data_IF_028554844720
#
_entry.id   IF_028554844720
#
_cell.length_a   1.000
_cell.length_b   1.000
_cell.length_c   1.000
_cell.angle_alpha   90.00
_cell.angle_beta   90.00
_cell.angle_gamma   90.00
#
_symmetry.space_group_name_H-M   'P 1'
#
loop_
_entity.id
_entity.type
_entity.pdbx_description
1 polymer ?
#
# COMPACT_ATOMS: atom_id res chain seq x y z
N UNK A 1 -40.03 26.91 -23.60
CA UNK A 1 -38.80 26.43 -24.24
C UNK A 1 -38.31 25.37 -22.68
N UNK A 2 -39.34 24.31 -22.69
CA UNK A 2 -38.10 23.43 -21.81
C UNK A 2 -36.91 23.37 -21.70
N UNK A 3 -35.62 23.49 -21.24
CA UNK A 3 -34.73 22.90 -21.00
C UNK A 3 -34.49 22.21 -20.44
N UNK A 4 -33.97 21.21 -21.80
CA UNK A 4 -33.90 19.47 -21.40
C UNK A 4 -32.88 19.40 -20.69
N UNK A 5 -32.91 19.28 -19.18
CA UNK A 5 -31.98 18.47 -18.46
C UNK A 5 -31.06 17.11 -19.11
N UNK A 6 -29.65 17.76 -19.42
CA UNK A 6 -29.12 16.76 -19.92
C UNK A 6 -28.53 15.57 -19.42
N UNK A 7 -28.89 14.84 -19.77
CA UNK A 7 -28.73 13.39 -19.78
C UNK A 7 -27.62 12.99 -18.63
N UNK A 8 -27.93 12.60 -17.53
CA UNK A 8 -26.52 12.11 -17.08
C UNK A 8 -26.50 10.60 -17.17
N UNK A 9 -25.03 10.83 -17.84
CA UNK A 9 -25.02 9.03 -17.89
C UNK A 9 -24.34 9.00 -16.91
N UNK A 10 -25.07 7.65 -16.67
CA UNK A 10 -25.10 6.96 -15.53
C UNK A 10 -23.61 6.62 -15.33
N UNK A 11 -22.83 6.56 -14.02
CA UNK A 11 -21.47 6.85 -13.90
C UNK A 11 -21.30 5.00 -14.17
N UNK A 12 -20.30 4.83 -14.82
CA UNK A 12 -20.03 2.99 -15.40
C UNK A 12 -20.01 2.43 -13.98
N UNK A 13 -19.39 2.80 -13.07
CA UNK A 13 -18.88 2.72 -11.85
C UNK A 13 -20.24 2.45 -10.95
N UNK A 14 -21.50 2.98 -11.21
CA UNK A 14 -22.26 2.76 -10.07
C UNK A 14 -22.09 4.57 -9.10
N UNK A 15 -23.06 4.64 -8.02
CA UNK A 15 -22.95 5.10 -6.94
C UNK A 15 -22.13 5.73 -6.03
N UNK A 16 -21.43 7.17 -5.86
CA UNK A 16 -20.48 7.34 -5.12
C UNK A 16 -20.73 6.88 -3.69
N UNK A 17 -20.42 5.69 -3.41
CA UNK A 17 -20.28 5.00 -1.56
C UNK A 17 -19.34 6.00 -0.93
N UNK A 18 -17.80 5.59 -1.15
CA UNK A 18 -16.91 7.01 -0.15
C UNK A 18 -15.84 7.58 -0.82
N UNK A 19 -15.23 8.36 -0.27
CA UNK A 19 -14.15 9.03 -0.92
C UNK A 19 -12.89 9.65 0.34
N UNK A 20 -11.88 8.88 -0.60
CA UNK A 20 -10.34 8.99 0.42
C UNK A 20 -9.57 9.84 -0.46
N UNK A 21 -9.60 11.39 -0.09
CA UNK A 21 -8.82 11.99 -0.23
C UNK A 21 -7.22 11.70 0.45
N UNK A 22 -6.18 12.14 -0.66
CA UNK A 22 -4.57 12.30 0.04
C UNK A 22 -5.00 13.27 1.23
N UNK A 23 -4.08 12.45 2.51
CA UNK A 23 -4.24 13.46 3.82
C UNK A 23 -2.83 14.27 3.66
N UNK A 24 -3.52 15.91 3.73
CA UNK A 24 -2.45 16.86 3.82
C UNK A 24 -1.57 17.00 4.99
N UNK A 25 -2.72 16.41 6.02
CA UNK A 25 -1.76 16.40 7.50
C UNK A 25 -0.35 15.45 7.37
N UNK A 26 -0.67 14.22 6.58
CA UNK A 26 0.44 13.80 6.63
C UNK A 26 1.49 13.83 5.97
N UNK A 27 0.71 14.86 4.57
CA UNK A 27 1.97 14.95 4.09
C UNK A 27 3.13 16.06 4.20
N UNK A 28 2.27 16.81 5.58
CA UNK A 28 2.88 18.05 6.04
C UNK A 28 4.04 17.77 6.64
N UNK A 29 4.42 16.35 7.37
CA UNK A 29 5.56 16.21 7.52
C UNK A 29 6.78 15.88 6.50
N UNK A 30 6.61 15.78 5.57
CA UNK A 30 6.93 15.48 4.63
C UNK A 30 7.59 16.75 3.71
N UNK A 31 6.35 17.95 3.87
CA UNK A 31 6.99 19.13 3.29
C UNK A 31 7.95 19.80 4.15
N UNK A 32 7.50 20.00 5.29
CA UNK A 32 8.83 19.87 6.52
C UNK A 32 10.14 19.33 6.16
N UNK A 33 10.16 18.75 6.13
CA UNK A 33 11.21 17.63 5.68
C UNK A 33 11.97 18.37 5.08
N UNK A 34 11.21 18.10 3.46
CA UNK A 34 11.55 18.75 2.03
C UNK A 34 12.28 20.44 2.06
N UNK A 35 11.51 21.30 3.27
CA UNK A 35 11.39 22.48 3.30
C UNK A 35 13.03 22.50 4.22
N UNK A 36 13.36 22.06 5.14
CA UNK A 36 14.35 22.25 6.48
C UNK A 36 15.36 21.41 5.29
N UNK A 37 15.05 20.11 4.32
CA UNK A 37 16.94 20.17 3.80
C UNK A 37 16.96 21.03 2.47
N UNK A 38 15.95 22.21 2.10
CA UNK A 38 15.86 22.96 0.92
C UNK A 38 16.64 24.41 1.60
N UNK A 39 16.37 24.42 3.13
CA UNK A 39 17.22 25.17 4.03
C UNK A 39 18.65 25.22 3.82
N UNK A 40 18.85 23.88 4.44
CA UNK A 40 20.16 23.38 4.85
C UNK A 40 20.89 23.71 3.37
N UNK A 41 20.61 23.09 2.28
CA UNK A 41 21.17 23.12 0.70
C UNK A 41 21.70 24.82 0.60
N UNK A 42 20.24 25.76 0.87
CA UNK A 42 21.15 27.34 0.87
C UNK A 42 22.32 27.43 1.57
N UNK A 43 21.82 27.06 3.03
CA UNK A 43 22.90 27.36 3.84
C UNK A 43 24.20 26.82 3.51
N UNK A 44 24.54 25.74 3.34
CA UNK A 44 25.75 25.36 2.49
C UNK A 44 26.29 25.94 1.39
N UNK A 45 25.22 26.61 0.41
CA UNK A 45 25.75 27.34 -0.59
C UNK A 45 25.58 28.58 0.18
N UNK A 46 25.15 29.41 1.23
CA UNK A 46 25.58 30.64 1.83
C UNK A 46 26.77 30.63 2.62
N UNK A 47 26.59 29.97 3.52
CA UNK A 47 27.53 29.90 4.24
C UNK A 47 29.60 30.60 3.95
N UNK A 48 29.37 29.67 2.92
CA UNK A 48 30.94 30.17 2.66
C UNK A 48 31.20 31.36 2.30
N UNK A 49 30.11 32.23 1.09
CA UNK A 49 30.33 33.29 1.20
C UNK A 49 30.22 34.86 2.57
N UNK A 50 29.37 34.22 3.37
CA UNK A 50 29.57 35.07 4.43
C UNK A 50 30.68 35.12 5.54
N UNK A 51 30.79 33.66 5.37
CA UNK A 51 31.72 33.36 6.86
C UNK A 51 33.24 33.15 6.72
N UNK A 52 33.71 32.96 5.42
CA UNK A 52 34.84 32.50 5.20
C UNK A 52 35.30 33.84 3.57
N UNK A 53 35.35 34.45 4.05
CA UNK A 53 35.40 35.50 2.68
C UNK A 53 36.60 35.53 1.48
N UNK A 54 37.78 35.41 3.01
CA UNK A 54 39.27 35.58 3.07
C UNK A 54 39.83 34.77 2.21
N UNK A 55 39.41 33.24 2.77
CA UNK A 55 40.16 31.92 2.29
C UNK A 55 39.46 30.80 1.25
N UNK A 56 38.56 31.53 1.05
CA UNK A 56 37.64 30.49 -0.44
C UNK A 56 38.18 30.44 -2.11
N UNK A 57 39.11 31.15 -2.44
CA UNK A 57 40.03 30.69 -3.48
C UNK A 57 41.15 29.57 -3.19
N UNK A 58 41.25 29.42 -2.35
CA UNK A 58 42.70 28.72 -1.65
C UNK A 58 41.67 26.93 -1.23
N UNK A 59 40.82 27.02 -0.79
CA UNK A 59 40.55 25.90 -0.06
C UNK A 59 39.13 24.74 -1.29
N UNK A 60 39.67 23.99 -2.33
CA UNK A 60 39.00 23.58 -3.09
C UNK A 60 38.35 22.05 -2.51
N UNK A 61 38.88 21.75 -0.94
CA UNK A 61 38.36 20.44 -0.18
C UNK A 61 36.92 21.77 0.38
N UNK A 62 37.26 22.73 0.98
CA UNK A 62 35.54 23.32 1.65
C UNK A 62 34.45 23.06 0.77
N UNK A 63 34.77 24.02 -0.76
CA UNK A 63 33.99 23.79 -1.98
C UNK A 63 33.33 22.57 -2.31
N UNK A 64 34.26 21.42 -2.07
CA UNK A 64 33.80 19.95 -2.54
C UNK A 64 32.59 19.79 -1.39
N UNK A 65 33.21 20.00 -0.40
CA UNK A 65 32.00 19.90 0.45
C UNK A 65 31.04 20.14 0.82
N UNK A 66 30.96 21.41 1.07
CA UNK A 66 29.92 22.23 1.27
C UNK A 66 29.01 22.39 -0.11
N UNK A 67 29.47 22.31 -1.33
CA UNK A 67 28.79 21.83 -2.83
C UNK A 67 28.24 21.12 -3.04
N UNK A 68 28.56 19.72 -2.47
CA UNK A 68 28.30 18.35 -2.40
C UNK A 68 27.25 17.84 -1.13
N UNK A 69 27.34 19.10 -0.10
CA UNK A 69 26.54 19.26 1.08
C UNK A 69 24.97 19.67 0.56
N UNK A 70 25.01 20.83 -0.40
CA UNK A 70 24.09 21.70 -1.11
C UNK A 70 23.21 20.39 -2.12
N UNK A 71 24.05 19.81 -2.99
CA UNK A 71 23.54 18.37 -3.94
C UNK A 71 22.80 17.87 -3.13
N UNK A 72 23.01 16.91 -2.51
CA UNK A 72 22.82 15.90 -1.15
C UNK A 72 21.67 16.17 -0.82
N UNK A 73 21.53 17.97 0.07
CA UNK A 73 19.88 18.03 0.85
C UNK A 73 18.95 19.10 -0.45
N UNK A 74 19.48 19.01 -1.56
CA UNK A 74 19.18 19.94 -2.35
C UNK A 74 18.15 18.78 -3.14
N UNK A 75 18.65 17.75 -3.57
CA UNK A 75 17.91 16.57 -4.46
C UNK A 75 16.68 16.14 -3.23
N UNK A 76 17.34 16.03 -2.18
CA UNK A 76 16.47 15.25 -1.43
C UNK A 76 15.25 16.63 -0.71
N UNK A 77 15.25 17.45 -0.69
CA UNK A 77 14.46 18.44 -0.66
C UNK A 77 13.55 18.45 -2.16
N UNK A 78 13.74 18.31 -3.40
CA UNK A 78 13.42 18.09 -4.37
C UNK A 78 12.72 17.33 -4.86
N UNK A 79 13.08 15.60 -4.58
CA UNK A 79 12.27 14.84 -4.42
C UNK A 79 11.33 15.08 -3.76
N UNK A 80 11.39 15.52 -2.16
CA UNK A 80 9.88 15.26 -1.53
C UNK A 80 8.90 16.41 -1.73
N UNK A 81 9.50 17.40 -2.07
CA UNK A 81 8.39 18.24 -3.10
C UNK A 81 7.99 18.00 -3.90
N UNK A 82 8.40 17.30 -4.93
CA UNK A 82 7.97 16.68 -6.03
C UNK A 82 7.30 15.51 -6.10
N UNK A 83 7.30 14.90 -4.65
CA UNK A 83 6.15 14.09 -4.31
C UNK A 83 5.30 14.71 -3.73
N UNK A 84 5.43 15.45 -3.19
CA UNK A 84 4.28 16.32 -2.24
C UNK A 84 3.26 16.81 -3.73
N UNK A 85 3.78 17.76 -4.68
CA UNK A 85 3.12 18.31 -5.48
C UNK A 85 2.07 16.89 -6.53
N UNK A 86 3.09 16.24 -6.85
CA UNK A 86 1.86 14.70 -7.65
C UNK A 86 0.82 13.96 -6.57
N UNK A 87 1.18 14.22 -5.57
CA UNK A 87 0.49 13.06 -4.47
C UNK A 87 -0.86 14.57 -4.43
N UNK A 88 -0.57 15.45 -4.18
CA UNK A 88 -1.69 16.62 -4.00
C UNK A 88 -3.22 16.54 -4.68
N UNK A 89 -4.03 16.54 -4.51
CA UNK A 89 -5.30 16.75 -5.14
C UNK A 89 -5.39 15.04 -5.40
N UNK A 90 -4.85 13.92 -5.70
CA UNK A 90 -5.45 12.59 -5.87
C UNK A 90 -6.33 12.48 -4.70
N UNK A 91 -7.07 11.55 -5.10
CA UNK A 91 -8.30 10.89 -4.56
C UNK A 91 -8.52 9.24 -4.83
N UNK A 92 -8.94 8.49 -3.57
CA UNK A 92 -9.65 7.12 -4.21
C UNK A 92 -10.83 7.26 -3.83
N UNK A 93 -11.71 7.17 -4.80
CA UNK A 93 -13.46 7.11 -4.85
C UNK A 93 -13.66 5.95 -5.26
N UNK A 94 -14.46 5.26 -3.77
CA UNK A 94 -15.38 3.71 -3.83
C UNK A 94 -16.75 4.09 -4.45
N UNK A 95 -16.86 3.52 -5.73
CA UNK A 95 -18.22 3.41 -6.05
C UNK A 95 -18.80 2.03 -5.58
N UNK A 96 -20.18 1.57 -6.37
CA UNK A 96 -20.60 0.57 -5.89
C UNK A 96 -20.23 -0.80 -6.83
N UNK A 97 -19.51 -0.86 -8.17
CA UNK A 97 -19.00 -1.54 -8.64
C UNK A 97 -17.45 -1.66 -8.73
N UNK A 98 -16.95 -0.37 -8.31
CA UNK A 98 -15.15 -0.04 -8.56
C UNK A 98 -14.82 0.79 -7.85
N UNK A 99 -13.52 1.05 -8.37
CA UNK A 99 -12.75 2.54 -7.74
C UNK A 99 -12.17 3.07 -9.17
N UNK A 100 -12.26 4.55 -8.86
CA UNK A 100 -11.69 5.80 -9.44
C UNK A 100 -10.55 6.27 -8.52
N UNK A 101 -9.50 5.86 -9.27
CA UNK A 101 -7.83 6.53 -8.61
C UNK A 101 -7.39 7.35 -9.70
N UNK A 102 -7.28 8.73 -8.47
CA UNK A 102 -6.78 9.84 -9.58
C UNK A 102 -6.92 11.20 -9.15
N UNK A 103 -6.40 12.07 -10.30
CA UNK A 103 -6.35 13.21 -9.69
C UNK A 103 -7.40 13.89 -11.50
N UNK A 104 -8.84 14.54 -11.24
CA UNK A 104 -9.02 15.45 -12.29
C UNK A 104 -10.03 14.59 -13.09
N UNK A 105 -9.14 14.74 -14.48
CA UNK A 105 -9.82 13.68 -15.74
C UNK A 105 -8.52 12.69 -15.77
N UNK A 106 -7.35 13.07 -15.21
CA UNK A 106 -6.13 11.82 -15.04
C UNK A 106 -6.83 10.92 -13.87
N UNK A 107 -8.15 10.05 -13.98
CA UNK A 107 -8.46 8.58 -13.40
C UNK A 107 -8.43 7.82 -14.11
N UNK A 108 -8.23 6.74 -13.42
CA UNK A 108 -8.21 4.89 -13.30
C UNK A 108 -9.01 4.67 -12.91
N UNK A 109 -9.85 4.23 -13.95
CA UNK A 109 -11.24 3.10 -13.08
C UNK A 109 -10.88 1.73 -13.05
N UNK A 110 -11.31 1.14 -11.89
CA UNK A 110 -11.28 -0.34 -11.71
C UNK A 110 -12.33 -0.88 -11.07
N UNK A 111 -12.97 -2.26 -12.33
CA UNK A 111 -13.75 -2.62 -11.15
C UNK A 111 -13.83 -3.67 -10.48
N UNK A 112 -14.28 -4.18 -8.98
CA UNK A 112 -14.04 -4.83 -8.11
C UNK A 112 -13.54 -6.52 -8.86
N UNK A 113 -14.46 -6.69 -9.83
CA UNK A 113 -14.52 -7.76 -10.45
C UNK A 113 -13.43 -7.96 -11.23
N UNK A 114 -12.38 -6.81 -11.73
CA UNK A 114 -11.40 -7.00 -12.03
C UNK A 114 -9.67 -7.08 -11.48
N UNK A 115 -10.16 -6.72 -10.06
CA UNK A 115 -9.14 -6.98 -9.13
C UNK A 115 -8.88 -8.07 -8.62
N UNK A 116 -7.76 -8.95 -9.03
CA UNK A 116 -7.43 -10.43 -8.53
C UNK A 116 -6.97 -10.54 -7.65
N UNK A 117 -6.05 -9.49 -6.61
CA UNK A 117 -5.56 -9.82 -5.40
C UNK A 117 -5.42 -8.31 -4.82
N UNK A 118 -5.54 -8.15 -3.32
CA UNK A 118 -5.35 -7.18 -2.51
C UNK A 118 -4.02 -7.70 -1.51
N UNK A 119 -3.07 -6.43 -1.60
CA UNK A 119 -2.15 -6.16 -0.55
C UNK A 119 -1.57 -4.99 0.22
N UNK A 120 -0.87 -5.41 0.87
CA UNK A 120 -0.96 -3.97 1.92
C UNK A 120 0.57 -4.21 2.65
N UNK A 121 1.16 -2.67 3.00
CA UNK A 121 2.55 -2.49 4.27
C UNK A 121 1.60 -2.02 5.07
N UNK A 122 1.51 -3.14 6.29
CA UNK A 122 0.63 -2.23 7.69
C UNK A 122 2.02 -1.94 8.87
N UNK A 123 2.16 -0.83 9.46
CA UNK A 123 3.25 -1.05 10.93
C UNK A 123 2.50 -0.96 11.92
N UNK A 124 2.68 -1.72 12.97
CA UNK A 124 2.07 -1.60 14.21
C UNK A 124 2.43 -0.15 14.72
N UNK A 125 1.44 0.68 14.91
CA UNK A 125 1.62 1.87 16.07
C UNK A 125 1.64 1.20 17.33
N UNK A 126 2.74 2.27 18.13
CA UNK A 126 2.50 2.37 19.36
C UNK A 126 1.23 2.21 20.40
N UNK A 127 1.68 1.14 21.15
CA UNK A 127 0.08 0.97 21.87
C UNK A 127 -1.42 0.90 21.39
N UNK A 128 -2.41 1.40 21.40
CA UNK A 128 -3.68 1.30 20.99
C UNK A 128 -4.25 2.04 19.81
N UNK A 129 -3.17 2.91 19.62
CA UNK A 129 -3.66 3.18 17.96
C UNK A 129 -3.85 1.94 17.09
N UNK A 130 -4.41 2.50 15.73
CA UNK A 130 -4.41 1.80 14.78
C UNK A 130 -3.17 1.59 14.12
N UNK A 131 -3.12 0.44 13.03
CA UNK A 131 -2.12 0.29 12.13
C UNK A 131 -2.15 1.07 10.98
N UNK A 132 -1.01 1.56 11.33
CA UNK A 132 -0.54 2.63 10.07
C UNK A 132 -0.50 1.75 8.68
N UNK A 133 -0.71 1.97 7.66
CA UNK A 133 -0.85 1.93 6.36
C UNK A 133 0.45 2.67 5.51
N UNK A 134 1.47 2.00 5.41
CA UNK A 134 2.02 2.90 4.33
C UNK A 134 2.29 2.54 2.90
N UNK A 135 1.54 1.27 2.35
CA UNK A 135 1.09 1.22 1.47
C UNK A 135 -0.18 0.31 1.08
N UNK A 136 -0.42 0.30 -0.02
CA UNK A 136 -1.48 -0.56 -0.33
C UNK A 136 -1.43 -0.63 -2.06
N UNK A 137 -1.93 -1.50 -2.16
CA UNK A 137 -1.98 -2.01 -3.89
C UNK A 137 -2.69 -3.52 -4.25
N UNK A 138 -3.57 -3.07 -5.65
CA UNK A 138 -4.05 -3.71 -6.08
C UNK A 138 -3.63 -4.67 -7.21
N UNK A 139 -3.82 -5.95 -7.63
CA UNK A 139 -3.19 -6.67 -8.70
C UNK A 139 -4.54 -6.79 -9.75
N UNK A 140 -4.48 -6.61 -10.82
CA UNK A 140 -5.50 -6.35 -11.56
C UNK A 140 -5.44 -7.91 -12.66
N UNK A 141 -6.78 -8.22 -13.53
CA UNK A 141 -6.38 -9.53 -14.26
C UNK A 141 -5.48 -9.42 -15.36
N UNK A 142 -4.38 -8.32 -15.78
CA UNK A 142 -3.30 -8.43 -16.53
C UNK A 142 -2.01 -8.47 -15.71
N UNK A 143 -2.25 -8.96 -14.15
CA UNK A 143 -1.10 -9.32 -13.21
C UNK A 143 -0.34 -7.34 -12.74
N UNK A 144 -0.81 -6.27 -13.18
CA UNK A 144 -0.56 -5.15 -12.94
C UNK A 144 -1.00 -4.72 -11.88
N UNK A 145 0.16 -4.37 -11.52
CA UNK A 145 -0.10 -3.61 -10.01
C UNK A 145 0.07 -2.28 -9.74
N UNK A 146 -1.05 -2.03 -9.12
CA UNK A 146 -1.93 -0.74 -9.24
C UNK A 146 -1.47 -0.10 -7.91
N UNK A 147 -0.33 0.49 -7.28
CA UNK A 147 -0.47 1.19 -6.11
C UNK A 147 -1.36 2.55 -5.66
N UNK A 148 -2.11 2.21 -4.68
CA UNK A 148 -3.02 3.29 -4.51
C UNK A 148 -2.12 4.71 -3.51
N UNK A 149 -2.31 5.75 -3.94
CA UNK A 149 -2.13 6.71 -3.50
C UNK A 149 -2.04 6.71 -2.00
N UNK A 150 -0.70 6.89 -1.43
CA UNK A 150 -0.33 6.99 -0.18
C UNK A 150 0.49 8.70 0.31
N UNK A 151 0.20 9.25 1.43
CA UNK A 151 -1.06 8.68 2.20
C UNK A 151 -2.43 9.46 2.05
N UNK A 152 -3.33 8.13 2.02
CA UNK A 152 -5.19 8.74 1.84
C UNK A 152 -4.99 8.64 3.21
N UNK A 153 -6.36 9.54 3.11
CA UNK A 153 -6.96 9.94 4.88
C UNK A 153 -7.71 8.22 5.24
N UNK A 154 -7.50 7.74 6.32
CA UNK A 154 -7.80 6.39 6.39
C UNK A 154 -7.73 5.53 5.83
N UNK A 155 -6.62 5.07 5.79
CA UNK A 155 -5.98 3.81 3.96
C UNK A 155 -6.50 2.27 4.66
N UNK A 156 -6.56 2.81 6.34
CA UNK A 156 -7.06 1.24 6.65
C UNK A 156 -8.64 0.98 6.41
N UNK A 157 -9.67 1.60 6.57
CA UNK A 157 -11.05 1.69 6.57
C UNK A 157 -11.20 1.69 4.70
N UNK A 158 -10.10 2.35 4.01
CA UNK A 158 -10.48 1.94 2.73
C UNK A 158 -9.78 0.80 2.39
N UNK A 159 -8.75 0.06 2.78
CA UNK A 159 -8.19 -1.31 2.43
C UNK A 159 -9.21 -2.39 3.00
N UNK A 160 -9.74 -1.98 4.20
CA UNK A 160 -11.20 -2.68 4.54
C UNK A 160 -12.37 -3.25 3.31
N UNK A 161 -12.29 -1.93 3.08
CA UNK A 161 -13.44 -1.68 2.09
C UNK A 161 -13.43 -2.31 0.84
N UNK A 162 -11.91 -2.44 0.28
CA UNK A 162 -11.60 -2.52 -0.61
C UNK A 162 -11.81 -4.57 -0.43
N UNK A 163 -11.21 -4.49 0.53
CA UNK A 163 -11.05 -6.00 0.87
C UNK A 163 -11.90 -6.85 0.79
N UNK A 164 -12.96 -5.96 1.39
CA UNK A 164 -14.54 -7.07 1.76
C UNK A 164 -15.23 -6.96 0.32
N UNK A 165 -15.56 -6.22 -0.17
CA UNK A 165 -16.51 -5.85 -1.60
C UNK A 165 -15.38 -6.92 -2.63
N UNK A 166 -14.20 -6.88 -2.72
CA UNK A 166 -13.81 -8.28 -3.13
C UNK A 166 -13.35 -9.28 -3.25
N UNK A 167 -13.84 -9.89 -1.94
CA UNK A 167 -13.36 -10.95 -1.11
C UNK A 167 -13.87 -12.12 -2.27
N UNK A 168 -15.74 -12.02 -1.88
CA UNK A 168 -15.99 -13.58 -2.57
C UNK A 168 -15.48 -14.02 -4.09
N UNK A 169 -14.64 -13.02 -4.76
CA UNK A 169 -14.66 -12.82 -6.07
C UNK A 169 -12.98 -13.46 -6.27
N UNK A 170 -12.21 -13.09 -4.97
CA UNK A 170 -10.65 -13.68 -4.53
C UNK A 170 -10.74 -15.18 -4.01
N UNK A 171 -12.36 -15.07 -3.33
CA UNK A 171 -12.11 -16.62 -2.79
C UNK A 171 -12.61 -17.58 -3.80
N UNK A 172 -13.32 -17.23 -4.58
CA UNK A 172 -13.34 -18.30 -5.74
C UNK A 172 -12.18 -18.43 -6.75
N UNK A 173 -11.53 -17.75 -7.16
CA UNK A 173 -10.97 -18.06 -7.64
C UNK A 173 -9.76 -18.56 -7.07
N UNK A 174 -9.48 -18.05 -5.63
CA UNK A 174 -8.18 -19.34 -5.25
C UNK A 174 -8.78 -20.74 -4.96
N UNK A 175 -10.09 -21.06 -4.96
CA UNK A 175 -10.61 -22.34 -4.64
C UNK A 175 -10.60 -23.07 -5.80
N UNK A 176 -10.78 -22.45 -6.95
CA UNK A 176 -10.99 -22.61 -8.29
C UNK A 176 -9.56 -22.95 -8.91
N UNK A 177 -8.52 -22.59 -8.21
CA UNK A 177 -6.81 -22.74 -8.73
C UNK A 177 -6.61 -23.49 -7.59
N UNK A 178 -7.02 -24.39 -6.86
CA UNK A 178 -7.12 -25.34 -6.17
C UNK A 178 -7.77 -26.69 -6.83
N UNK A 179 -8.89 -26.74 -7.34
CA UNK A 179 -9.43 -27.51 -8.20
C UNK A 179 -8.87 -28.25 -9.35
N UNK A 180 -8.32 -26.84 -10.26
CA UNK A 180 -8.15 -27.18 -11.30
C UNK A 180 -6.12 -27.34 -11.68
N UNK A 181 -5.79 -26.35 -10.55
CA UNK A 181 -4.17 -26.67 -10.18
C UNK A 181 -3.52 -27.79 -9.18
N UNK A 182 -4.42 -27.83 -8.18
CA UNK A 182 -4.05 -28.96 -7.04
C UNK A 182 -3.16 -27.61 -5.88
N UNK A 183 -3.46 -26.26 -6.47
CA UNK A 183 -2.73 -25.37 -5.47
C UNK A 183 -3.01 -23.76 -5.66
N UNK A 184 -2.54 -23.39 -4.75
CA UNK A 184 -3.09 -21.64 -4.82
C UNK A 184 -1.61 -20.94 -4.15
N UNK A 185 -1.33 -19.46 -4.61
CA UNK A 185 -0.72 -19.03 -4.09
C UNK A 185 -0.88 -17.40 -3.59
N UNK A 186 -0.39 -17.75 -2.38
CA UNK A 186 -0.43 -16.05 -1.65
C UNK A 186 0.59 -15.56 -1.22
N UNK A 187 1.44 -15.00 -2.28
CA UNK A 187 2.78 -14.68 -2.53
C UNK A 187 4.16 -15.59 -2.36
N UNK A 188 4.34 -15.67 -1.19
CA UNK A 188 5.38 -16.21 -0.13
C UNK A 188 4.48 -17.59 0.00
N UNK A 189 3.36 -17.44 0.52
CA UNK A 189 2.54 -18.67 0.50
C UNK A 189 2.47 -19.19 -0.51
N UNK A 190 1.73 -21.04 0.11
CA UNK A 190 0.93 -21.84 -1.58
C UNK A 190 0.20 -22.25 -0.26
N UNK A 191 -0.74 -22.76 -0.65
CA UNK A 191 -1.94 -23.82 -0.13
C UNK A 191 -2.30 -25.15 -1.32
N UNK A 192 -2.35 -25.76 -0.74
CA UNK A 192 -3.03 -27.15 -1.44
C UNK A 192 -3.45 -27.67 -0.89
N UNK A 193 -4.01 -29.12 -1.58
CA UNK A 193 -5.26 -29.94 -0.49
C UNK A 193 -4.97 -30.33 0.63
N UNK A 194 -3.53 -30.37 0.97
CA UNK A 194 -3.43 -30.94 2.10
C UNK A 194 -2.64 -30.32 3.23
N UNK A 195 -1.85 -29.15 2.22
CA UNK A 195 -0.51 -28.71 2.83
C UNK A 195 -0.46 -26.73 2.99
N UNK A 196 -0.04 -26.50 3.62
CA UNK A 196 0.30 -25.07 3.58
C UNK A 196 1.84 -24.66 3.90
N UNK A 197 2.14 -24.11 2.60
CA UNK A 197 3.68 -23.96 2.91
C UNK A 197 3.55 -22.42 3.10
N UNK A 198 4.88 -22.11 4.01
CA UNK A 198 4.69 -20.97 4.53
C UNK A 198 6.55 -20.04 4.02
N UNK A 199 6.80 -21.15 2.69
CA UNK A 199 8.06 -20.39 2.12
C UNK A 199 8.63 -21.42 1.63
N UNK A 200 9.97 -21.47 1.59
CA UNK A 200 11.42 -22.69 1.02
C UNK A 200 11.37 -23.28 2.49
N UNK A 201 11.10 -24.72 2.06
CA UNK A 201 11.39 -25.61 2.85
C UNK A 201 10.38 -25.72 4.03
N UNK A 202 9.30 -24.73 4.58
CA UNK A 202 8.55 -24.45 5.63
C UNK A 202 6.85 -25.31 5.50
N UNK A 203 6.75 -26.39 5.32
CA UNK A 203 5.63 -26.71 4.53
C UNK A 203 4.49 -27.59 5.96
N UNK A 204 3.66 -27.29 6.26
CA UNK A 204 2.54 -27.56 7.34
C UNK A 204 1.10 -28.28 6.74
N UNK A 205 1.02 -29.62 8.00
CA UNK A 205 -0.36 -30.10 7.45
C UNK A 205 -1.54 -29.41 7.15
N UNK A 206 -3.02 -28.89 6.81
CA UNK A 206 -4.26 -28.17 7.28
C UNK A 206 -4.79 -28.95 7.66
N UNK A 207 -4.47 -30.05 8.58
CA UNK A 207 -4.81 -30.69 9.75
C UNK A 207 -4.37 -30.24 11.09
N UNK A 208 -3.20 -30.13 10.98
CA UNK A 208 -2.20 -29.35 12.24
C UNK A 208 -2.37 -27.85 12.61
N UNK A 209 -3.17 -27.49 11.63
CA UNK A 209 -3.23 -25.87 11.92
C UNK A 209 -4.39 -26.01 12.67
N UNK A 210 -4.28 -25.48 13.94
CA UNK A 210 -5.19 -25.49 14.95
C UNK A 210 -5.49 -24.24 14.84
N UNK A 211 -5.07 -23.12 14.87
CA UNK A 211 -5.37 -21.50 14.14
C UNK A 211 -4.58 -20.96 13.59
N UNK A 212 -5.35 -19.92 12.82
CA UNK A 212 -4.76 -18.61 11.89
C UNK A 212 -5.13 -17.83 12.14
N UNK A 213 -4.41 -16.22 12.51
CA UNK A 213 -4.77 -15.34 12.53
C UNK A 213 -3.72 -13.79 11.75
N UNK A 214 -4.58 -13.07 11.53
CA UNK A 214 -3.79 -12.37 10.90
C UNK A 214 -3.81 -10.63 11.92
N UNK A 215 -2.37 -10.61 12.49
CA UNK A 215 -1.95 -9.07 13.24
C UNK A 215 -1.59 -8.49 12.01
N UNK A 216 -1.53 -6.92 12.30
CA UNK A 216 -1.07 -5.72 11.24
C UNK A 216 0.62 -6.28 11.01
N UNK A 217 1.84 -7.00 11.35
CA UNK A 217 2.85 -7.35 10.53
C UNK A 217 2.68 -8.99 10.53
N UNK A 218 2.15 -9.89 10.70
CA UNK A 218 2.40 -10.99 10.74
C UNK A 218 0.80 -12.03 10.34
N UNK A 219 1.25 -13.10 9.57
CA UNK A 219 -0.18 -14.00 10.07
C UNK A 219 0.77 -14.93 10.80
N UNK A 220 -0.23 -15.44 11.52
CA UNK A 220 0.46 -16.08 12.88
C UNK A 220 -0.32 -17.25 12.90
N UNK A 221 0.32 -18.60 12.56
CA UNK A 221 0.08 -20.25 12.40
C UNK A 221 0.23 -21.12 14.03
N UNK A 222 -0.76 -20.82 14.53
CA UNK A 222 -0.71 -21.83 15.22
C UNK A 222 -0.50 -23.63 14.83
N UNK A 223 -0.23 -24.47 15.43
CA UNK A 223 -0.12 -26.33 15.30
C UNK A 223 -0.88 -26.59 16.40
N UNK A 224 -0.90 -27.91 16.00
CA UNK A 224 -1.72 -29.16 17.10
C UNK A 224 -0.87 -29.13 18.15
N UNK A 225 0.19 -29.67 17.90
CA UNK A 225 1.67 -29.59 18.41
C UNK A 225 1.94 -28.73 19.38
N UNK A 226 1.27 -27.55 19.28
CA UNK A 226 2.29 -26.26 20.14
C UNK A 226 3.32 -25.59 19.08
N UNK A 227 3.16 -25.74 18.14
CA UNK A 227 4.22 -24.42 17.54
C UNK A 227 3.68 -23.72 17.04
N UNK A 228 4.41 -22.51 16.51
CA UNK A 228 3.95 -21.41 16.16
C UNK A 228 4.68 -20.49 14.72
N UNK A 229 4.19 -20.69 13.55
CA UNK A 229 4.83 -20.13 12.52
C UNK A 229 4.27 -18.57 12.24
N UNK A 230 5.18 -17.83 11.52
CA UNK A 230 5.22 -16.15 11.58
C UNK A 230 5.64 -15.98 9.97
N UNK A 231 4.28 -15.34 9.27
CA UNK A 231 5.04 -15.04 8.08
C UNK A 231 4.12 -13.84 7.86
N UNK A 232 5.55 -12.80 7.60
CA UNK A 232 5.02 -11.19 7.43
C UNK A 232 4.05 -11.15 6.40
N UNK A 233 3.00 -10.04 7.08
CA UNK A 233 1.56 -9.82 5.87
C UNK A 233 2.17 -9.22 5.07
N UNK A 234 2.69 -8.48 4.45
CA UNK A 234 3.60 -7.27 3.23
C UNK A 234 3.90 -8.96 2.11
N UNK A 235 4.38 -10.13 2.81
CA UNK A 235 4.81 -11.40 1.89
C UNK A 235 3.45 -12.10 1.49
N UNK A 236 2.22 -11.69 1.92
CA UNK A 236 1.09 -12.58 1.59
C UNK A 236 -0.12 -11.61 0.96
N UNK A 237 -0.33 -11.17 -0.06
CA UNK A 237 -1.33 -10.76 -0.37
C UNK A 237 -2.55 -11.71 -0.17
N UNK A 238 -3.87 -11.27 -0.04
CA UNK A 238 -4.83 -12.00 0.07
C UNK A 238 -4.90 -12.76 1.04
N UNK A 239 -4.48 -12.10 2.33
CA UNK A 239 -3.86 -13.48 3.54
C UNK A 239 -5.48 -13.45 4.18
N UNK A 240 -6.58 -12.83 4.03
CA UNK A 240 -7.74 -12.65 4.29
C UNK A 240 -8.28 -13.72 3.81
N UNK A 241 -8.51 -13.97 2.43
CA UNK A 241 -8.57 -15.14 1.63
C UNK A 241 -7.99 -16.81 2.39
N UNK A 242 -6.67 -16.47 2.13
CA UNK A 242 -5.88 -17.58 2.85
C UNK A 242 -6.35 -17.94 4.27
N UNK A 243 -6.80 -17.17 5.17
CA UNK A 243 -7.13 -17.41 6.68
C UNK A 243 -8.67 -18.09 6.61
N UNK A 244 -9.78 -17.74 5.26
CA UNK A 244 -10.60 -17.63 5.91
C UNK A 244 -10.56 -19.76 4.82
N UNK A 245 -10.16 -20.02 4.14
CA UNK A 245 -9.40 -20.87 3.75
C UNK A 245 -8.51 -22.08 4.51
N UNK A 246 -7.86 -21.90 5.56
CA UNK A 246 -7.08 -22.54 6.06
C UNK A 246 -8.20 -22.89 7.55
N UNK A 247 -9.53 -22.46 7.69
CA UNK A 247 -10.22 -22.83 8.93
C UNK A 247 -10.60 -23.77 8.43
N UNK A 248 -11.13 -25.11 9.36
CA UNK A 248 -11.52 -26.33 9.66
C UNK A 248 -12.88 -25.96 8.74
N UNK A 249 -13.14 -27.04 7.75
CA UNK A 249 -14.13 -27.27 7.48
C UNK A 249 -14.98 -27.82 9.12
N UNK A 250 -15.99 -26.76 9.23
CA UNK A 250 -16.97 -27.89 10.61
C UNK A 250 -17.55 -28.66 9.91
N UNK A 251 -16.96 -29.97 10.56
CA UNK A 251 -17.79 -31.20 10.17
C UNK A 251 -19.42 -31.06 10.08
N UNK A 252 -19.99 -31.24 8.89
CA UNK A 252 -21.65 -30.61 8.91
C UNK A 252 -22.39 -31.55 8.92
#
# INVERSE_FOLDING_TARGET
VRAQTPYRQADPLGALVSEHPVSLAQQGVRIGVGLFCLLIALDCVALPFFIIPEHLGHDLAALVVFGGAALVFGSLGFWAFSHFVRARGQRVKVHEEGLRIGRGKDTKDLRFQDITSVGGLFWEALGDAPPVVSALWLDDHADARIRLPTPVRDPYTLGREIASRTFDHRLEKAERRIQEKGRAFFGRCMLDETRLHLGEGDAVSRQDVRRARLSSRWIEVRLASGGKRLVPTEEVPDADVLLVMLRPKAEA
#
